data_IF_563499192261
#
_entry.id   IF_563499192261
#
_cell.length_a   1.000
_cell.length_b   1.000
_cell.length_c   1.000
_cell.angle_alpha   90.00
_cell.angle_beta   90.00
_cell.angle_gamma   90.00
#
_symmetry.space_group_name_H-M   'P 1'
#
loop_
_entity.id
_entity.type
_entity.pdbx_description
1 polymer ?
#
# COMPACT_ATOMS: atom_id res chain seq x y z
N UNK A 1 -11.30 25.01 -21.84
CA UNK A 1 -10.61 24.85 -21.13
C UNK A 1 -10.25 23.30 -21.30
N UNK A 2 -8.44 23.42 -21.53
CA UNK A 2 -7.72 22.28 -21.80
C UNK A 2 -8.41 21.10 -21.45
N UNK A 3 -8.24 20.12 -22.41
CA UNK A 3 -8.06 18.55 -21.83
C UNK A 3 -6.93 18.48 -21.10
N UNK A 4 -7.28 18.38 -19.72
CA UNK A 4 -6.02 17.80 -19.06
C UNK A 4 -6.15 16.34 -19.47
N UNK A 5 -4.86 15.97 -20.44
CA UNK A 5 -4.57 14.63 -20.77
C UNK A 5 -4.45 14.18 -19.32
N UNK A 6 -5.35 13.29 -19.06
CA UNK A 6 -5.07 12.35 -17.96
C UNK A 6 -4.46 11.13 -17.83
N UNK A 7 -3.57 11.57 -17.46
CA UNK A 7 -1.91 10.79 -17.29
C UNK A 7 -2.68 9.33 -17.02
N UNK A 8 -3.20 8.23 -17.74
CA UNK A 8 -3.13 7.15 -17.00
C UNK A 8 -2.42 6.47 -16.58
N UNK A 9 -2.37 6.21 -15.56
CA UNK A 9 -0.91 4.62 -15.01
C UNK A 9 -1.47 3.75 -14.45
N UNK A 10 -2.89 3.08 -14.46
CA UNK A 10 -3.00 2.32 -14.36
C UNK A 10 -3.29 0.98 -15.67
N UNK A 11 -2.89 0.07 -15.08
CA UNK A 11 -3.19 -1.18 -16.28
C UNK A 11 -4.63 -1.59 -16.81
N UNK A 12 -5.56 -0.71 -17.28
CA UNK A 12 -6.65 -1.40 -17.73
C UNK A 12 -6.69 -2.40 -18.52
N UNK A 13 -5.95 -2.34 -19.28
CA UNK A 13 -5.97 -3.80 -20.51
C UNK A 13 -5.96 -4.67 -19.75
N UNK A 14 -5.13 -4.93 -18.48
CA UNK A 14 -5.09 -6.27 -18.04
C UNK A 14 -5.69 -6.00 -16.66
N UNK A 15 -6.44 -4.83 -15.96
CA UNK A 15 -7.72 -4.76 -14.82
C UNK A 15 -8.54 -3.64 -15.22
N UNK A 16 -9.57 -4.35 -16.10
CA UNK A 16 -10.90 -3.16 -16.65
C UNK A 16 -11.55 -2.59 -15.29
N UNK A 17 -10.95 -2.44 -14.62
CA UNK A 17 -11.67 -1.92 -13.07
C UNK A 17 -12.24 -0.26 -13.57
N UNK A 18 -12.25 0.01 -14.52
CA UNK A 18 -12.91 1.19 -15.15
C UNK A 18 -13.93 1.64 -15.65
N UNK A 19 -14.07 -0.14 -16.28
CA UNK A 19 -15.44 -0.81 -16.97
C UNK A 19 -16.39 -1.16 -15.55
N UNK A 20 -16.26 -0.84 -14.21
CA UNK A 20 -17.37 -1.19 -13.69
C UNK A 20 -19.14 -0.66 -13.33
N UNK A 21 -19.15 0.39 -14.20
CA UNK A 21 -20.65 0.89 -14.52
C UNK A 21 -20.99 0.44 -16.15
N UNK A 22 -20.20 -0.17 -16.82
CA UNK A 22 -20.76 -0.77 -17.69
C UNK A 22 -19.22 -1.73 -18.49
N UNK A 23 -20.12 -3.07 -17.94
CA UNK A 23 -19.26 -4.23 -18.07
C UNK A 23 -19.70 -4.98 -19.79
N UNK A 24 -19.59 -4.36 -20.40
CA UNK A 24 -20.28 -5.38 -21.60
C UNK A 24 -19.92 -6.75 -21.61
N UNK A 25 -18.23 -6.74 -22.09
CA UNK A 25 -17.70 -8.04 -22.29
C UNK A 25 -17.30 -8.65 -20.80
N UNK A 26 -18.19 -8.54 -19.55
CA UNK A 26 -17.53 -9.41 -18.80
C UNK A 26 -16.67 -9.43 -18.27
N UNK A 27 -15.40 -8.60 -18.44
CA UNK A 27 -14.14 -8.75 -17.61
C UNK A 27 -14.02 -8.20 -16.37
N UNK A 28 -14.86 -7.22 -16.10
CA UNK A 28 -14.64 -6.71 -14.89
C UNK A 28 -15.29 -7.59 -14.02
N UNK A 29 -16.48 -7.97 -14.13
CA UNK A 29 -17.30 -9.03 -13.24
C UNK A 29 -16.59 -10.74 -13.46
N UNK A 30 -15.67 -10.95 -13.99
CA UNK A 30 -14.93 -11.75 -14.11
C UNK A 30 -13.52 -11.76 -13.11
N UNK A 31 -12.75 -10.49 -13.39
CA UNK A 31 -11.99 -9.66 -12.23
C UNK A 31 -12.33 -9.85 -10.92
N UNK A 32 -13.59 -9.00 -10.54
CA UNK A 32 -14.33 -9.00 -8.98
C UNK A 32 -14.43 -10.73 -8.42
N UNK A 33 -14.68 -11.36 -9.13
CA UNK A 33 -15.26 -12.65 -8.75
C UNK A 33 -13.88 -13.58 -8.75
N UNK A 34 -12.98 -13.48 -9.40
CA UNK A 34 -11.92 -14.22 -9.24
C UNK A 34 -11.16 -13.12 -7.81
N UNK A 35 -11.22 -11.98 -7.35
CA UNK A 35 -10.84 -11.04 -6.51
C UNK A 35 -11.56 -11.45 -5.29
N UNK A 36 -12.65 -11.76 -4.97
CA UNK A 36 -13.21 -12.34 -4.03
C UNK A 36 -13.12 -13.44 -3.85
N UNK A 37 -12.78 -14.32 -4.53
CA UNK A 37 -12.49 -15.87 -4.48
C UNK A 37 -10.85 -16.02 -3.71
N UNK A 38 -9.98 -15.14 -4.48
CA UNK A 38 -8.88 -15.23 -3.52
C UNK A 38 -8.90 -14.83 -2.14
N UNK A 39 -9.17 -13.57 -2.38
CA UNK A 39 -9.26 -13.12 -0.74
C UNK A 39 -9.90 -13.75 0.29
N UNK A 40 -11.24 -14.59 -0.28
CA UNK A 40 -11.90 -15.64 0.69
C UNK A 40 -10.91 -16.88 1.22
N UNK A 41 -10.46 -17.02 0.36
CA UNK A 41 -9.26 -17.94 0.33
C UNK A 41 -7.94 -18.20 0.54
N UNK A 42 -7.20 -17.01 0.54
CA UNK A 42 -6.16 -16.62 0.50
C UNK A 42 -5.59 -15.48 1.93
N UNK A 43 -6.99 -14.68 2.33
CA UNK A 43 -7.06 -13.38 2.89
C UNK A 43 -6.14 -12.19 2.37
N UNK A 44 -6.13 -12.08 0.55
CA UNK A 44 -5.23 -11.02 0.12
C UNK A 44 -5.70 -11.22 -1.27
N UNK A 45 -5.53 -10.38 -2.11
CA UNK A 45 -5.43 -10.06 -3.29
C UNK A 45 -4.07 -9.64 -4.36
N UNK A 46 -3.20 -10.13 -5.46
CA UNK A 46 -2.50 -9.80 -5.65
C UNK A 46 -2.77 -9.37 -7.11
N UNK A 47 -2.47 -8.36 -7.48
CA UNK A 47 -2.38 -7.75 -8.89
C UNK A 47 -1.10 -7.08 -9.18
N UNK A 48 -0.32 -8.08 -9.78
CA UNK A 48 0.98 -7.77 -10.88
C UNK A 48 0.29 -7.17 -11.59
N UNK A 49 1.50 -6.04 -11.76
CA UNK A 49 1.35 -4.84 -13.12
C UNK A 49 0.30 -4.08 -12.81
N UNK A 50 -0.13 -3.73 -11.70
CA UNK A 50 -1.49 -3.07 -11.76
C UNK A 50 -1.39 -1.48 -12.53
N UNK A 51 0.17 -0.76 -11.92
CA UNK A 51 0.80 0.13 -12.25
C UNK A 51 1.50 -0.34 -13.75
N UNK A 52 1.76 0.51 -14.88
CA UNK A 52 2.33 0.46 -15.72
C UNK A 52 4.08 0.71 -15.22
N UNK A 53 4.62 -0.11 -16.09
CA UNK A 53 6.05 0.28 -15.91
C UNK A 53 6.73 1.43 -15.74
N UNK A 54 6.11 2.62 -16.74
CA UNK A 54 7.15 3.54 -16.61
C UNK A 54 6.05 4.98 -15.64
N UNK A 55 5.23 4.41 -14.90
CA UNK A 55 4.62 4.82 -13.81
C UNK A 55 5.20 4.32 -12.36
N UNK A 56 5.73 3.06 -12.35
CA UNK A 56 6.41 2.05 -11.18
C UNK A 56 8.13 3.23 -11.48
N UNK A 57 8.70 3.17 -12.36
CA UNK A 57 9.77 3.63 -12.60
C UNK A 57 10.18 5.34 -11.87
N UNK A 58 8.80 5.94 -11.95
CA UNK A 58 9.35 7.35 -12.37
C UNK A 58 8.29 7.37 -10.53
N UNK A 59 7.42 7.01 -10.12
CA UNK A 59 7.50 7.05 -8.84
C UNK A 59 8.59 6.83 -7.82
N UNK A 60 8.97 5.50 -8.04
CA UNK A 60 10.27 4.90 -7.43
C UNK A 60 11.10 5.87 -7.18
N UNK A 61 11.39 6.71 -8.41
CA UNK A 61 12.48 7.27 -8.64
C UNK A 61 12.57 8.80 -7.69
N UNK A 62 10.87 9.31 -7.93
CA UNK A 62 10.36 10.27 -7.01
C UNK A 62 11.03 10.28 -5.80
N UNK A 63 10.17 9.00 -5.10
CA UNK A 63 10.34 8.33 -3.12
C UNK A 63 12.13 8.30 -3.11
N UNK A 64 12.78 7.60 -3.95
CA UNK A 64 14.07 7.53 -3.77
C UNK A 64 15.09 9.21 -3.91
N UNK A 65 14.73 10.15 -4.63
CA UNK A 65 15.22 11.12 -4.26
C UNK A 65 14.44 12.24 -3.17
N UNK A 66 13.44 12.06 -2.71
CA UNK A 66 13.29 12.38 -1.22
C UNK A 66 13.65 11.35 -0.05
N UNK A 67 14.28 10.56 -0.25
CA UNK A 67 15.10 9.19 0.76
C UNK A 67 16.71 10.23 0.71
N UNK A 68 17.24 10.27 -0.60
CA UNK A 68 18.64 11.14 -0.94
C UNK A 68 18.54 12.74 -0.17
N UNK A 69 17.58 13.59 -0.50
CA UNK A 69 17.79 14.76 -0.07
C UNK A 69 17.09 14.79 1.75
N UNK A 70 17.12 13.81 2.16
CA UNK A 70 17.13 13.68 3.95
C UNK A 70 15.69 13.55 4.18
N UNK A 71 14.60 13.58 3.13
CA UNK A 71 13.33 13.30 3.95
C UNK A 71 12.86 12.21 4.47
N UNK A 72 12.20 11.87 5.20
CA UNK A 72 11.47 10.82 5.76
C UNK A 72 12.31 10.84 7.49
N UNK A 73 11.21 9.66 8.11
CA UNK A 73 11.27 9.06 9.49
C UNK A 73 12.10 7.99 9.43
N UNK A 74 13.11 7.99 9.73
CA UNK A 74 13.69 6.37 10.17
C UNK A 74 12.97 5.75 11.44
N UNK A 75 12.28 4.96 11.03
CA UNK A 75 11.56 4.43 12.44
C UNK A 75 12.20 3.00 13.20
N UNK A 76 12.71 3.08 13.98
CA UNK A 76 13.25 1.81 14.77
C UNK A 76 12.39 1.20 15.78
N UNK A 77 11.37 -0.03 15.97
CA UNK A 77 10.59 -0.49 17.03
C UNK A 77 11.20 -1.60 17.52
N UNK A 78 10.77 -1.58 19.01
CA UNK A 78 10.49 -3.23 19.43
C UNK A 78 9.32 -3.30 20.23
N UNK A 79 8.75 -4.21 19.76
CA UNK A 79 7.41 -4.92 19.54
C UNK A 79 6.97 -6.25 20.16
N UNK A 80 5.94 -6.46 20.65
CA UNK A 80 5.39 -8.32 20.57
C UNK A 80 4.50 -8.20 19.55
N UNK A 81 3.81 -9.28 18.71
CA UNK A 81 2.92 -9.02 17.77
C UNK A 81 1.82 -8.75 17.57
N UNK A 82 1.20 -7.74 19.29
CA UNK A 82 0.19 -6.87 19.02
C UNK A 82 0.61 -5.31 19.21
N UNK A 83 1.95 -5.05 18.09
CA UNK A 83 2.22 -4.06 18.25
C UNK A 83 2.14 -2.77 19.56
N UNK A 84 2.47 -4.02 21.03
CA UNK A 84 3.03 -3.32 22.30
C UNK A 84 3.91 -3.90 22.98
N UNK A 85 4.39 -2.74 23.86
CA UNK A 85 5.67 -2.64 24.59
C UNK A 85 5.73 -4.35 25.13
N UNK A 86 6.79 -4.43 26.11
CA UNK A 86 7.02 -5.71 26.38
C UNK A 86 6.03 -5.45 27.97
N UNK A 87 5.55 -6.55 27.96
CA UNK A 87 4.73 -7.09 29.44
C UNK A 87 5.83 -7.85 30.24
N UNK A 88 5.91 -6.96 31.19
CA UNK A 88 6.81 -7.18 32.26
C UNK A 88 6.34 -8.36 33.61
N UNK A 89 5.29 -8.00 33.60
CA UNK A 89 4.63 -9.54 34.37
C UNK A 89 5.04 -10.80 34.32
N UNK A 90 5.46 -11.18 35.55
CA UNK A 90 5.79 -12.20 35.90
C UNK A 90 5.00 -14.26 36.39
N UNK A 91 3.90 -13.36 35.52
CA UNK A 91 2.38 -14.09 35.93
C UNK A 91 2.11 -14.81 34.29
N UNK A 92 2.74 -14.48 33.39
CA UNK A 92 2.68 -14.89 32.37
C UNK A 92 4.20 -16.22 31.78
N UNK A 93 3.34 -16.88 30.72
CA UNK A 93 4.87 -17.99 30.35
C UNK A 93 5.14 -17.21 29.49
N UNK A 94 7.12 -17.45 29.36
CA UNK A 94 7.75 -16.99 29.08
C UNK A 94 7.66 -17.23 26.85
N UNK A 95 7.12 -18.21 26.30
CA UNK A 95 6.34 -18.01 25.42
C UNK A 95 5.22 -17.37 24.92
N UNK A 96 4.52 -16.64 26.03
CA UNK A 96 3.41 -16.04 25.56
C UNK A 96 3.57 -14.99 24.75
N UNK A 97 2.96 -14.89 23.53
CA UNK A 97 2.99 -13.50 22.80
C UNK A 97 3.25 -12.12 22.84
N UNK A 98 2.83 -11.94 23.86
CA UNK A 98 2.89 -10.62 24.58
C UNK A 98 4.49 -10.61 25.08
N UNK A 99 5.33 -11.37 25.52
CA UNK A 99 6.66 -11.84 25.70
C UNK A 99 7.58 -11.90 24.69
N UNK A 100 7.37 -12.20 23.63
CA UNK A 100 8.14 -12.28 22.49
C UNK A 100 8.35 -10.69 22.01
N UNK A 101 9.64 -10.30 21.96
CA UNK A 101 9.86 -9.00 21.63
C UNK A 101 10.45 -9.32 20.00
N UNK A 102 10.18 -8.52 19.33
CA UNK A 102 10.46 -8.54 17.76
C UNK A 102 10.80 -7.00 17.25
N UNK A 103 11.86 -7.20 16.51
CA UNK A 103 12.61 -5.67 16.46
C UNK A 103 12.03 -5.29 15.05
N UNK A 104 11.63 -4.25 14.43
CA UNK A 104 11.25 -3.40 13.42
C UNK A 104 12.06 -2.65 12.80
N UNK A 105 12.04 -2.23 11.80
CA UNK A 105 13.18 -0.64 11.37
C UNK A 105 12.67 -0.77 9.53
N UNK A 106 12.53 0.92 9.40
CA UNK A 106 12.25 1.05 7.88
C UNK A 106 12.23 2.31 7.94
N UNK A 107 12.54 3.27 6.95
CA UNK A 107 12.61 4.33 6.23
C UNK A 107 11.00 4.47 5.88
N UNK A 108 10.16 5.87 6.82
CA UNK A 108 8.94 6.40 6.20
C UNK A 108 8.76 7.73 6.25
N UNK A 109 8.22 7.53 4.63
CA UNK A 109 7.61 9.05 4.04
C UNK A 109 6.66 8.91 3.93
N UNK A 110 5.90 10.30 4.59
CA UNK A 110 4.26 10.37 5.02
C UNK A 110 4.06 10.89 3.69
N UNK A 111 2.29 11.29 3.61
CA UNK A 111 1.34 11.35 2.44
C UNK A 111 1.77 13.02 2.05
N UNK A 112 2.11 14.00 3.24
CA UNK A 112 2.44 15.44 3.23
C UNK A 112 3.85 15.53 1.97
N UNK A 113 4.67 14.82 2.66
CA UNK A 113 5.88 14.63 1.80
C UNK A 113 6.40 14.19 0.76
N UNK A 114 5.91 13.30 0.34
CA UNK A 114 5.27 12.72 -0.69
C UNK A 114 4.72 13.17 -2.07
N UNK A 115 3.87 14.55 -1.42
CA UNK A 115 2.80 14.88 -2.14
C UNK A 115 3.54 16.31 -2.64
N UNK A 116 5.46 16.90 -1.90
CA UNK A 116 5.89 17.41 -2.08
C UNK A 116 6.63 17.00 -3.45
N UNK A 117 7.10 15.82 -3.92
CA UNK A 117 7.83 15.72 -4.86
C UNK A 117 6.97 15.93 -6.10
N UNK A 118 7.30 16.83 -7.02
CA UNK A 118 6.59 16.95 -8.29
C UNK A 118 7.84 16.62 -9.18
N UNK A 119 7.85 15.96 -9.86
CA UNK A 119 8.39 15.36 -11.04
C UNK A 119 6.78 15.02 -11.90
N UNK A 120 7.18 15.61 -13.07
CA UNK A 120 6.39 15.94 -14.13
C UNK A 120 6.02 14.15 -14.45
N UNK A 121 4.81 13.91 -14.58
CA UNK A 121 4.31 13.04 -14.70
C UNK A 121 4.47 11.34 -13.96
N UNK A 122 5.12 11.52 -13.07
CA UNK A 122 5.10 10.56 -11.30
C UNK A 122 3.45 10.32 -11.47
N UNK A 123 3.40 9.13 -10.76
CA UNK A 123 1.53 9.01 -10.53
C UNK A 123 1.13 9.69 -9.32
N UNK A 124 -0.15 10.52 -9.52
CA UNK A 124 -0.75 11.41 -8.07
C UNK A 124 -1.19 10.22 -7.30
N UNK A 125 -0.29 10.54 -6.51
CA UNK A 125 -1.03 9.07 -5.41
C UNK A 125 -2.29 9.75 -4.67
N UNK A 126 -2.48 10.70 -4.81
CA UNK A 126 -3.94 11.37 -4.02
C UNK A 126 -4.97 11.47 -4.88
N UNK A 127 -4.37 11.31 -6.30
CA UNK A 127 -5.68 11.07 -7.38
C UNK A 127 -5.68 9.51 -7.34
N UNK A 128 -4.54 8.88 -7.59
CA UNK A 128 -4.78 7.28 -7.08
C UNK A 128 -5.40 6.83 -6.10
N UNK A 129 -4.79 7.17 -5.20
CA UNK A 129 -6.07 6.16 -3.50
C UNK A 129 -7.19 7.20 -3.19
N UNK A 130 -7.23 8.33 -3.57
CA UNK A 130 -8.26 9.13 -2.87
C UNK A 130 -9.42 9.60 -3.65
N UNK A 131 -8.95 9.49 -5.09
CA UNK A 131 -10.09 10.61 -6.13
C UNK A 131 -10.49 9.17 -7.48
N UNK A 132 -9.69 8.43 -7.60
CA UNK A 132 -9.86 7.31 -8.49
C UNK A 132 -11.16 6.72 -7.90
N UNK A 133 -12.07 6.63 -8.47
CA UNK A 133 -13.43 5.93 -8.49
C UNK A 133 -13.61 4.29 -8.89
N UNK A 134 -12.61 4.25 -9.65
CA UNK A 134 -12.54 2.89 -10.30
C UNK A 134 -11.76 1.89 -9.53
N UNK A 135 -10.42 2.80 -8.89
CA UNK A 135 -9.68 1.89 -7.58
C UNK A 135 -10.65 2.03 -6.42
N UNK A 136 -11.08 3.06 -6.11
CA UNK A 136 -11.93 2.43 -4.12
C UNK A 136 -13.34 1.90 -4.58
N UNK A 137 -14.20 1.94 -5.67
CA UNK A 137 -15.34 1.06 -6.33
C UNK A 137 -15.02 -0.44 -6.11
N UNK A 138 -13.75 -0.87 -6.96
CA UNK A 138 -12.86 -1.67 -6.76
C UNK A 138 -12.58 -2.69 -5.84
N UNK A 139 -11.82 -2.01 -5.09
CA UNK A 139 -11.55 -2.57 -3.90
C UNK A 139 -12.85 -2.68 -2.73
N UNK A 140 -13.92 -1.71 -2.86
CA UNK A 140 -15.26 -1.59 -1.65
C UNK A 140 -16.18 -2.92 -2.44
N UNK A 141 -15.66 -3.14 -3.71
CA UNK A 141 -16.55 -4.72 -3.84
C UNK A 141 -15.79 -5.97 -3.71
N UNK A 142 -14.75 -5.98 -3.65
CA UNK A 142 -13.58 -6.93 -3.17
C UNK A 142 -13.86 -7.27 -1.65
N UNK A 143 -13.96 -6.32 -1.22
CA UNK A 143 -13.84 -6.28 0.58
C UNK A 143 -15.86 -6.30 0.75
N UNK A 144 -16.36 -6.04 -0.18
CA UNK A 144 -17.76 -6.59 0.29
C UNK A 144 -18.24 -5.58 1.03
N UNK A 145 -17.87 -4.57 1.29
CA UNK A 145 -18.11 -3.35 2.50
C UNK A 145 -18.04 -2.06 1.45
N UNK A 146 -18.62 -0.92 1.93
CA UNK A 146 -18.10 0.32 1.23
C UNK A 146 -17.02 0.81 2.09
N UNK A 147 -15.91 1.57 1.49
CA UNK A 147 -14.55 1.85 1.85
C UNK A 147 -14.68 3.50 1.64
N UNK A 148 -13.59 4.11 2.86
CA UNK A 148 -13.69 5.61 2.71
C UNK A 148 -12.37 5.55 2.52
N UNK A 149 -11.84 6.56 1.90
CA UNK A 149 -10.11 6.68 2.05
C UNK A 149 -9.85 7.62 3.25
N UNK A 150 -8.70 7.89 3.64
CA UNK A 150 -8.58 8.15 4.98
C UNK A 150 -8.45 9.73 4.70
N UNK A 151 -8.78 10.43 5.65
CA UNK A 151 -8.64 11.68 5.36
C UNK A 151 -7.61 12.45 6.05
N UNK A 152 -6.31 11.65 6.77
CA UNK A 152 -4.99 11.66 7.58
C UNK A 152 -4.22 13.00 6.39
N UNK A 153 -3.95 14.11 6.89
CA UNK A 153 -3.14 14.31 5.87
C UNK A 153 -1.40 13.68 5.43
N UNK A 154 -1.22 13.11 6.80
CA UNK A 154 0.19 12.08 7.05
C UNK A 154 -0.18 11.03 6.71
N UNK A 155 -1.05 10.44 7.29
CA UNK A 155 -1.34 8.56 7.22
C UNK A 155 -2.62 7.96 6.29
N UNK A 156 -2.45 8.91 5.51
CA UNK A 156 -3.57 8.84 3.74
C UNK A 156 -2.84 7.66 3.02
N UNK A 157 -1.75 7.78 3.07
CA UNK A 157 -0.62 6.63 2.30
C UNK A 157 0.98 7.38 2.77
N UNK A 158 1.69 6.07 2.70
CA UNK A 158 2.95 6.30 3.23
C UNK A 158 3.97 5.36 2.37
N UNK A 159 5.37 5.83 1.98
CA UNK A 159 6.03 5.19 1.62
C UNK A 159 6.94 4.49 2.77
N UNK A 160 7.45 2.99 2.51
CA UNK A 160 8.13 2.28 3.03
C UNK A 160 9.45 1.81 2.56
N UNK A 161 10.58 2.43 2.69
CA UNK A 161 11.84 2.16 2.20
C UNK A 161 12.39 1.08 3.32
N UNK A 162 13.13 0.21 2.89
CA UNK A 162 14.11 -1.04 3.50
C UNK A 162 15.32 -0.74 2.69
N UNK A 163 16.28 -0.65 3.67
CA UNK A 163 17.90 -1.00 3.54
C UNK A 163 18.08 -2.53 4.42
N UNK A 164 19.13 -2.67 3.96
CA UNK A 164 20.06 -3.98 4.22
C UNK A 164 19.96 -3.78 6.02
N UNK A 165 19.58 -4.77 6.44
CA UNK A 165 19.32 -5.48 8.11
C UNK A 165 17.58 -4.35 8.46
N UNK A 166 17.25 -3.91 7.69
CA UNK A 166 15.63 -3.49 7.58
C UNK A 166 14.58 -4.43 7.89
N UNK A 167 13.66 -4.70 8.76
CA UNK A 167 12.96 -5.53 8.68
C UNK A 167 11.22 -4.94 9.09
N UNK A 168 10.22 -4.96 9.02
CA UNK A 168 8.79 -5.32 9.62
C UNK A 168 8.69 -6.58 9.80
N UNK A 169 8.53 -6.91 11.31
CA UNK A 169 8.48 -8.09 12.10
C UNK A 169 7.37 -8.64 12.17
N UNK A 170 6.83 -9.83 12.63
CA UNK A 170 5.49 -10.62 12.36
C UNK A 170 4.69 -9.39 13.31
N UNK A 171 3.51 -8.89 12.92
CA UNK A 171 2.82 -8.47 13.98
C UNK A 171 1.07 -8.33 13.28
N UNK A 172 -0.36 -7.99 13.98
CA UNK A 172 -0.99 -7.87 13.21
C UNK A 172 -1.28 -6.56 13.26
N UNK A 173 -1.82 -5.79 12.11
CA UNK A 173 -2.41 -5.03 11.79
C UNK A 173 -3.65 -4.07 12.77
N UNK A 174 -3.44 -2.86 12.95
CA UNK A 174 -4.65 -2.05 13.74
C UNK A 174 -5.34 -1.60 12.57
N UNK A 175 -5.36 -1.47 11.39
CA UNK A 175 -6.54 -1.39 10.03
C UNK A 175 -6.92 -2.73 10.07
N UNK A 176 -8.40 -2.59 9.61
CA UNK A 176 -8.80 -3.29 9.32
C UNK A 176 -9.08 -4.10 7.71
N UNK A 177 -8.22 -2.99 7.26
CA UNK A 177 -7.80 -3.46 5.25
C UNK A 177 -6.23 -2.99 5.42
N UNK A 178 -5.53 -3.17 4.89
CA UNK A 178 -4.64 -2.44 3.85
C UNK A 178 -3.85 -2.58 2.94
N UNK A 179 -3.86 -1.99 1.75
CA UNK A 179 -3.45 -1.73 0.31
C UNK A 179 -1.56 -1.46 0.03
N UNK A 180 -1.29 -2.41 0.01
CA UNK A 180 0.32 -1.99 -0.26
C UNK A 180 0.70 -2.47 -2.45
N UNK A 181 1.44 -1.39 -2.37
CA UNK A 181 1.89 -0.97 -3.65
C UNK A 181 3.63 -1.26 -3.69
N UNK A 182 4.14 -3.16 -4.19
CA UNK A 182 5.36 -3.05 -3.92
C UNK A 182 6.10 -2.33 -5.51
N UNK A 183 6.81 -1.50 -5.29
CA UNK A 183 7.61 -0.60 -6.23
C UNK A 183 8.52 -1.54 -6.67
N UNK A 184 9.45 -1.88 -6.17
CA UNK A 184 11.16 -1.78 -6.15
C UNK A 184 11.13 -3.66 -5.08
N UNK A 185 10.86 -4.72 -5.77
CA UNK A 185 11.29 -5.92 -5.17
C UNK A 185 12.54 -5.99 -4.70
N UNK A 186 13.07 -6.63 -3.82
CA UNK A 186 14.16 -7.04 -3.15
C UNK A 186 14.80 -7.94 -4.22
N UNK A 187 16.10 -8.08 -4.25
CA UNK A 187 16.83 -9.11 -4.88
C UNK A 187 16.60 -10.22 -4.22
N UNK A 188 17.50 -10.28 -3.25
CA UNK A 188 16.99 -11.17 -1.83
C UNK A 188 16.54 -10.65 -0.72
N UNK A 189 15.74 -11.78 -0.22
CA UNK A 189 15.16 -11.21 1.46
C UNK A 189 13.13 -10.99 0.87
N UNK A 190 12.79 -10.44 1.90
CA UNK A 190 11.17 -9.63 1.97
C UNK A 190 11.53 -8.13 1.21
#
# INVERSE_FOLDING_TARGET
>A
MASKDTINYINYSKYPIDQFENDVDGKYNYLLQNSIKQMNRDGFVSLPSFLLPDAVDKLTSCILKLEEDGVGFYSTDSHNVFLDAVDQSDAMSPLHPRRIQLDSSKLIINASDLLLAKEAQAPNLDELFMSQRSVLNFISSVMQTKLYPSTDPYGKFYANIFREGDGLNYHFDRSEYSISLILQPSEEGG
#
